data_IF_118257691612
#
_entry.id   IF_118257691612
#
_cell.length_a   1.000
_cell.length_b   1.000
_cell.length_c   1.000
_cell.angle_alpha   90.00
_cell.angle_beta   90.00
_cell.angle_gamma   90.00
#
_symmetry.space_group_name_H-M   'P 1'
#
loop_
_entity.id
_entity.type
_entity.pdbx_description
1 polymer ?
#
# COMPACT_ATOMS: atom_id res chain seq x y z
N UNK A 1 -6.79 -6.95 17.50
CA UNK A 1 -5.51 -6.62 18.12
C UNK A 1 -5.34 -5.54 16.43
N UNK A 2 -6.02 -3.96 16.99
CA UNK A 2 -5.68 -2.97 16.06
C UNK A 2 -4.40 -2.33 15.74
N UNK A 3 -3.34 -1.71 15.04
CA UNK A 3 -2.80 -0.96 15.50
C UNK A 3 -3.24 0.08 16.30
N UNK A 4 -2.51 0.67 17.70
CA UNK A 4 -3.00 1.86 18.71
C UNK A 4 -2.82 2.98 17.77
N UNK A 5 -3.79 3.63 18.72
CA UNK A 5 -4.63 5.08 18.14
C UNK A 5 -3.39 5.70 18.05
N UNK A 6 -3.24 6.66 17.02
CA UNK A 6 -2.52 7.92 17.25
C UNK A 6 -2.74 8.85 18.47
N UNK A 7 -2.17 10.06 18.80
CA UNK A 7 -2.73 11.17 19.80
C UNK A 7 -3.80 11.70 19.58
N UNK A 8 -4.26 11.72 18.26
CA UNK A 8 -5.55 12.73 18.56
C UNK A 8 -6.50 11.41 18.16
N UNK A 9 -6.25 9.99 18.35
CA UNK A 9 -7.42 8.80 18.72
C UNK A 9 -7.83 8.30 17.61
N UNK A 10 -7.15 8.77 16.14
CA UNK A 10 -7.27 8.11 14.77
C UNK A 10 -6.32 7.09 14.84
N UNK A 11 -6.92 5.85 14.34
CA UNK A 11 -5.76 4.41 13.52
C UNK A 11 -5.63 4.85 12.48
N UNK A 12 -3.87 4.73 11.80
CA UNK A 12 -3.46 5.00 10.94
C UNK A 12 -3.31 3.31 10.10
N UNK A 13 -3.84 3.01 9.00
CA UNK A 13 -3.87 1.68 8.56
C UNK A 13 -3.48 2.09 7.37
N UNK A 14 -1.90 2.27 6.86
CA UNK A 14 -1.94 2.59 5.33
C UNK A 14 -2.00 1.45 4.56
N UNK A 15 -2.72 1.80 3.44
CA UNK A 15 -3.20 0.56 2.44
C UNK A 15 -2.78 1.17 0.78
N UNK A 16 -1.74 -0.01 0.55
CA UNK A 16 -1.47 0.47 -0.92
C UNK A 16 -2.41 -1.06 -1.77
N UNK A 17 -2.78 -0.26 -3.27
CA UNK A 17 -3.56 -1.17 -4.12
C UNK A 17 -2.36 -1.15 -5.06
N UNK A 18 -2.37 -2.02 -5.95
CA UNK A 18 -1.94 -2.25 -7.12
C UNK A 18 -2.71 -2.30 -8.56
N UNK A 19 -2.50 -1.15 -9.59
CA UNK A 19 -3.21 -0.98 -10.59
C UNK A 19 -2.74 -2.19 -11.67
N UNK A 20 -3.65 -2.78 -12.35
CA UNK A 20 -2.91 -3.52 -13.53
C UNK A 20 -3.09 -2.51 -14.78
N UNK A 21 -2.24 -1.85 -15.23
CA UNK A 21 -2.07 -0.57 -16.32
C UNK A 21 -2.17 -1.42 -17.59
N UNK A 22 -2.61 -0.70 -18.88
CA UNK A 22 -2.57 -0.93 -20.59
C UNK A 22 -1.35 0.11 -20.44
N UNK A 23 -0.47 -0.26 -21.24
CA UNK A 23 0.79 0.77 -21.61
C UNK A 23 0.15 1.89 -22.93
N UNK A 24 0.44 3.22 -23.04
CA UNK A 24 -0.10 4.24 -23.89
C UNK A 24 0.34 3.69 -25.41
N UNK A 25 1.41 2.98 -25.21
CA UNK A 25 2.09 2.91 -26.58
C UNK A 25 1.63 1.63 -27.05
N UNK A 26 0.78 0.69 -26.25
CA UNK A 26 0.42 -0.44 -26.85
C UNK A 26 0.01 -0.46 -28.23
N UNK A 27 0.27 -1.87 -29.11
CA UNK A 27 -0.16 -1.84 -30.22
C UNK A 27 -1.55 -3.23 -30.48
N UNK A 28 -1.59 -3.68 -29.35
CA UNK A 28 -2.39 -4.24 -29.04
C UNK A 28 -3.53 -3.96 -27.80
N UNK A 29 -4.56 -2.59 -27.92
CA UNK A 29 -5.02 -2.60 -26.89
C UNK A 29 -6.17 -3.50 -26.62
N UNK A 30 -6.85 -3.80 -27.20
CA UNK A 30 -7.99 -4.78 -27.20
C UNK A 30 -7.76 -6.38 -26.82
N UNK A 31 -6.33 -6.81 -27.03
CA UNK A 31 -6.29 -8.00 -26.76
C UNK A 31 -5.65 -7.80 -24.95
N UNK A 32 -4.92 -6.63 -24.67
CA UNK A 32 -4.47 -6.63 -23.57
C UNK A 32 -5.76 -5.81 -22.60
N UNK A 33 -6.81 -5.39 -22.90
CA UNK A 33 -7.44 -5.22 -22.52
C UNK A 33 -8.72 -6.77 -21.85
N UNK A 34 -8.66 -7.29 -22.75
CA UNK A 34 -8.97 -8.93 -22.28
C UNK A 34 -8.52 -9.06 -21.33
N UNK A 35 -6.99 -9.44 -21.77
CA UNK A 35 -6.18 -9.79 -20.25
C UNK A 35 -6.17 -9.05 -19.16
N UNK A 36 -6.50 -7.81 -19.09
CA UNK A 36 -6.56 -6.96 -17.74
C UNK A 36 -8.23 -7.72 -16.90
N UNK A 37 -9.48 -7.90 -17.68
CA UNK A 37 -10.40 -8.25 -17.34
C UNK A 37 -10.10 -9.73 -16.84
N UNK A 38 -9.84 -10.48 -17.30
CA UNK A 38 -9.32 -11.64 -16.84
C UNK A 38 -8.59 -12.21 -15.66
N UNK A 39 -6.95 -11.38 -15.64
CA UNK A 39 -6.47 -10.89 -14.54
C UNK A 39 -7.51 -10.71 -13.12
N UNK A 40 -7.94 -9.45 -13.61
CA UNK A 40 -9.23 -8.81 -12.59
C UNK A 40 -10.04 -9.81 -12.05
N UNK A 41 -10.78 -10.88 -12.66
CA UNK A 41 -11.84 -11.54 -12.30
C UNK A 41 -11.55 -12.21 -10.82
N UNK A 42 -12.80 -12.88 -10.47
CA UNK A 42 -13.02 -12.97 -9.43
C UNK A 42 -12.49 -14.52 -8.88
N UNK A 43 -11.96 -15.30 -9.74
CA UNK A 43 -11.35 -16.33 -9.59
C UNK A 43 -10.04 -16.05 -9.96
N UNK A 44 -9.29 -15.47 -10.58
CA UNK A 44 -8.00 -14.56 -10.12
C UNK A 44 -7.48 -13.96 -9.24
N UNK A 45 -8.57 -13.59 -8.62
CA UNK A 45 -8.25 -13.05 -7.35
C UNK A 45 -8.08 -14.15 -5.61
N UNK A 46 -9.53 -14.80 -6.19
CA UNK A 46 -9.55 -16.14 -5.40
C UNK A 46 -7.97 -16.76 -5.17
N UNK A 47 -7.08 -16.73 -6.73
CA UNK A 47 -6.16 -17.48 -6.53
C UNK A 47 -5.21 -16.75 -5.50
N UNK A 48 -4.86 -15.46 -6.14
CA UNK A 48 -4.23 -14.42 -5.05
C UNK A 48 -4.33 -14.47 -3.42
N UNK A 49 -5.38 -14.34 -3.02
CA UNK A 49 -5.77 -14.79 -1.51
C UNK A 49 -5.52 -16.03 -1.06
N UNK A 50 -5.45 -16.98 -1.93
CA UNK A 50 -5.25 -18.63 -1.33
C UNK A 50 -3.89 -18.91 -1.23
N UNK A 51 -2.97 -17.98 -2.10
CA UNK A 51 -1.31 -18.07 -2.01
C UNK A 51 -1.02 -17.62 -1.25
N UNK A 52 -1.82 -16.34 -0.59
CA UNK A 52 -1.16 -15.33 0.46
C UNK A 52 -0.62 -14.01 -0.31
N UNK A 53 -1.07 -13.90 -1.51
CA UNK A 53 -0.03 -12.86 -1.84
C UNK A 53 -0.38 -11.38 -2.23
N UNK A 54 -1.72 -11.56 -1.33
CA UNK A 54 -2.28 -10.62 -0.65
C UNK A 54 -4.14 -10.63 -0.57
N UNK A 55 -4.83 -9.28 -0.53
CA UNK A 55 -6.11 -9.13 -0.45
C UNK A 55 -6.36 -8.69 -1.71
N UNK A 56 -7.76 -9.74 -2.00
CA UNK A 56 -8.69 -9.11 -3.27
C UNK A 56 -9.35 -7.52 -3.17
N UNK A 57 -9.59 -6.64 -3.83
CA UNK A 57 -10.05 -5.57 -4.18
C UNK A 57 -11.64 -6.25 -3.92
N UNK A 58 -12.44 -7.27 -4.18
CA UNK A 58 -13.12 -7.68 -4.15
C UNK A 58 -13.58 -7.68 -2.27
N UNK A 59 -14.36 -7.34 -1.18
CA UNK A 59 -14.56 -8.07 0.39
C UNK A 59 -15.10 -9.33 0.29
N UNK A 60 -15.96 -9.60 -0.57
CA UNK A 60 -16.48 -11.14 -0.65
C UNK A 60 -15.70 -12.19 -0.94
N UNK A 61 -14.84 -11.95 -1.51
CA UNK A 61 -13.32 -13.13 -2.00
C UNK A 61 -12.99 -12.97 -0.67
N UNK A 62 -12.53 -12.10 0.30
CA UNK A 62 -11.56 -12.01 1.02
C UNK A 62 -12.21 -12.35 2.53
N UNK A 63 -13.74 -12.24 2.54
CA UNK A 63 -14.23 -13.38 3.74
C UNK A 63 -14.72 -14.43 3.58
N UNK A 64 -14.36 -15.45 2.30
CA UNK A 64 -14.63 -16.71 1.98
C UNK A 64 -13.49 -16.88 1.72
N UNK A 65 -12.41 -16.34 1.27
CA UNK A 65 -11.49 -17.45 0.75
C UNK A 65 -9.91 -16.80 2.33
N UNK A 66 -9.78 -15.61 2.41
CA UNK A 66 -8.68 -15.20 3.01
C UNK A 66 -8.93 -15.60 4.82
N UNK A 67 -10.12 -15.47 5.10
CA UNK A 67 -10.38 -16.10 6.50
C UNK A 67 -9.46 -17.32 6.65
N UNK A 68 -10.05 -18.16 5.87
CA UNK A 68 -10.40 -19.67 5.65
C UNK A 68 -8.56 -20.25 5.06
N UNK A 69 -8.18 -19.63 4.72
CA UNK A 69 -6.67 -20.11 4.22
C UNK A 69 -5.66 -20.56 5.43
N UNK A 70 -4.95 -21.53 5.08
CA UNK A 70 -4.10 -22.42 5.85
C UNK A 70 -3.12 -21.60 6.66
N UNK A 71 -2.22 -20.26 5.89
CA UNK A 71 -0.98 -19.43 6.52
C UNK A 71 -1.83 -18.40 7.67
N UNK A 72 -1.21 -18.30 8.66
CA UNK A 72 -1.51 -17.14 9.56
C UNK A 72 -2.66 -17.97 10.53
N UNK A 73 -2.62 -17.01 11.83
CA UNK A 73 -3.73 -17.22 12.85
C UNK A 73 -4.65 -16.48 12.48
N UNK A 74 -5.94 -17.20 13.15
CA UNK A 74 -6.90 -16.43 12.59
C UNK A 74 -7.45 -15.09 12.96
N UNK A 75 -6.94 -14.81 14.11
CA UNK A 75 -7.09 -13.80 14.77
C UNK A 75 -6.20 -12.75 13.89
N UNK A 76 -5.05 -13.17 13.44
CA UNK A 76 -4.08 -11.55 12.86
C UNK A 76 -4.82 -11.38 11.27
N UNK A 77 -5.20 -12.54 10.83
CA UNK A 77 -6.19 -12.26 9.42
C UNK A 77 -7.44 -11.11 9.60
N UNK A 78 -7.89 -11.67 10.73
CA UNK A 78 -9.17 -10.45 11.29
C UNK A 78 -8.48 -9.05 11.37
N UNK A 79 -7.70 -8.82 11.84
CA UNK A 79 -6.78 -7.57 11.95
C UNK A 79 -6.42 -6.69 10.82
N UNK A 80 -5.95 -7.98 9.42
CA UNK A 80 -5.87 -7.62 8.26
C UNK A 80 -7.15 -7.05 7.64
N UNK A 81 -8.34 -7.83 7.87
CA UNK A 81 -9.42 -6.90 7.50
C UNK A 81 -9.77 -5.42 8.04
N UNK A 82 -9.78 -5.97 9.35
CA UNK A 82 -10.48 -4.60 10.23
C UNK A 82 -9.62 -3.38 9.91
N UNK A 83 -8.21 -3.68 9.36
CA UNK A 83 -7.95 -2.44 8.83
C UNK A 83 -8.05 -2.15 8.01
N UNK A 84 -8.93 -2.61 6.80
CA UNK A 84 -9.60 -1.74 5.92
C UNK A 84 -10.86 -0.62 6.21
N UNK A 85 -11.69 -1.02 7.21
CA UNK A 85 -12.44 -0.13 8.09
C UNK A 85 -12.15 1.52 7.67
N UNK A 86 -10.52 1.45 8.22
CA UNK A 86 -10.13 2.79 8.72
C UNK A 86 -8.82 3.26 7.28
N UNK A 87 -8.95 2.39 6.14
CA UNK A 87 -8.04 2.59 5.08
C UNK A 87 -7.54 4.13 4.96
N UNK A 88 -6.18 4.20 5.28
CA UNK A 88 -5.40 5.30 4.57
C UNK A 88 -5.12 5.15 3.15
N UNK A 89 -4.92 5.40 2.17
CA UNK A 89 -4.35 5.13 0.82
C UNK A 89 -3.44 5.94 0.99
N UNK A 90 -2.51 4.90 0.44
CA UNK A 90 -0.92 6.05 0.46
C UNK A 90 -0.70 6.98 -0.86
N UNK A 91 -0.41 7.97 -0.38
CA UNK A 91 -0.41 9.27 -1.75
C UNK A 91 0.18 8.51 -2.53
N UNK A 92 -0.67 9.30 -3.70
CA UNK A 92 -0.32 8.52 -5.56
C UNK A 92 0.30 9.75 -6.59
N UNK A 93 1.46 10.60 -5.82
CA UNK A 93 1.91 11.12 -7.15
C UNK A 93 2.98 10.96 -7.66
N UNK A 94 3.42 11.16 -9.08
CA UNK A 94 4.18 10.82 -9.53
C UNK A 94 5.56 10.59 -9.13
N UNK A 95 5.92 11.37 -8.08
CA UNK A 95 7.24 11.15 -7.79
C UNK A 95 6.99 10.20 -6.06
N UNK A 96 6.04 9.75 -5.80
CA UNK A 96 5.74 9.36 -4.25
C UNK A 96 6.91 8.14 -3.91
N UNK A 97 7.73 7.29 -4.85
CA UNK A 97 8.84 6.69 -5.42
C UNK A 97 9.75 7.21 -4.32
N UNK A 98 10.54 8.13 -5.03
CA UNK A 98 11.58 9.32 -4.58
C UNK A 98 11.34 9.90 -3.82
N UNK A 99 10.25 10.01 -3.57
CA UNK A 99 10.26 10.84 -1.79
C UNK A 99 9.78 10.09 -0.94
N UNK A 100 9.16 8.41 -0.55
CA UNK A 100 9.22 7.89 0.14
C UNK A 100 10.37 7.66 0.50
N UNK A 101 12.02 7.05 -0.78
CA UNK A 101 13.28 7.27 -1.01
C UNK A 101 13.67 8.08 0.40
N UNK A 102 13.56 9.21 0.03
CA UNK A 102 13.99 10.33 0.72
C UNK A 102 13.49 10.43 2.46
N UNK A 103 12.11 10.10 2.41
CA UNK A 103 11.27 9.99 3.92
C UNK A 103 12.35 8.76 4.69
N UNK A 104 12.52 7.41 4.07
CA UNK A 104 13.04 6.54 4.73
C UNK A 104 14.27 6.97 5.13
N UNK A 105 15.61 7.69 4.43
CA UNK A 105 17.01 8.02 4.23
C UNK A 105 17.32 8.98 5.66
N UNK A 106 16.32 9.81 5.74
CA UNK A 106 16.22 10.77 6.63
C UNK A 106 15.48 10.02 8.02
N UNK A 107 14.86 9.41 8.28
CA UNK A 107 14.00 8.95 9.28
C UNK A 107 15.01 7.95 9.90
N UNK A 108 16.00 7.26 9.29
CA UNK A 108 17.06 6.24 9.59
C UNK A 108 18.27 7.17 10.37
N UNK A 109 18.40 8.07 9.59
CA UNK A 109 19.36 9.31 10.32
C UNK A 109 18.94 9.71 12.21
N UNK A 110 17.74 9.99 11.63
CA UNK A 110 16.87 10.66 12.96
C UNK A 110 16.94 9.35 14.06
N UNK A 111 16.27 8.18 13.83
CA UNK A 111 16.50 6.74 14.45
C UNK A 111 17.75 6.67 15.36
N UNK A 112 18.92 6.98 13.99
CA UNK A 112 20.40 6.79 14.99
C UNK A 112 20.79 7.62 15.41
N UNK A 113 19.99 8.78 16.33
CA UNK A 113 20.27 10.07 16.77
C UNK A 113 21.81 10.73 16.01
N UNK A 114 21.81 10.51 14.85
CA UNK A 114 22.70 11.26 13.99
C UNK A 114 22.24 12.89 13.77
N UNK A 115 20.73 13.05 13.80
CA UNK A 115 20.48 14.22 13.61
C UNK A 115 18.88 14.58 15.07
N UNK A 116 18.81 15.94 15.10
CA UNK A 116 17.71 16.23 16.03
C UNK A 116 16.21 15.60 15.60
N UNK A 117 15.66 15.26 16.11
CA UNK A 117 14.43 15.22 15.32
C UNK A 117 13.48 16.04 14.29
N UNK A 118 13.91 17.71 15.32
CA UNK A 118 13.12 18.32 14.81
C UNK A 118 14.32 19.31 13.32
N UNK A 119 15.93 19.16 13.31
CA UNK A 119 16.22 19.20 12.15
C UNK A 119 15.98 18.34 10.88
N UNK A 120 15.95 17.09 11.53
CA UNK A 120 15.61 15.87 10.76
C UNK A 120 14.40 16.12 10.19
N UNK A 121 13.28 16.67 10.27
CA UNK A 121 11.71 17.27 9.96
C UNK A 121 12.13 18.20 9.11
N UNK A 122 12.98 19.24 9.47
CA UNK A 122 12.78 20.73 8.94
C UNK A 122 13.27 20.06 6.87
N UNK A 123 15.31 19.10 7.30
CA UNK A 123 15.45 18.47 6.18
C UNK A 123 14.68 17.50 5.86
N UNK A 124 13.43 16.92 5.95
CA UNK A 124 13.14 16.11 5.13
C UNK A 124 11.74 16.68 4.48
N UNK A 125 11.28 17.78 5.03
CA UNK A 125 10.52 19.02 3.97
C UNK A 125 11.23 19.18 3.10
N UNK A 126 12.23 19.48 3.08
CA UNK A 126 13.33 20.46 2.15
C UNK A 126 13.62 19.59 1.33
N UNK A 127 13.90 18.30 1.64
CA UNK A 127 14.89 17.20 0.34
C UNK A 127 13.45 16.72 -0.18
N UNK A 128 11.81 16.25 0.68
CA UNK A 128 10.98 15.99 0.03
C UNK A 128 10.38 17.28 -1.55
N UNK A 129 10.09 18.51 -0.63
CA UNK A 129 10.04 19.24 -1.78
C UNK A 129 10.79 19.63 -3.64
N UNK A 130 11.86 19.32 -2.95
CA UNK A 130 12.77 19.03 -4.20
C UNK A 130 12.87 17.88 -4.89
N UNK A 131 12.47 17.18 -4.29
CA UNK A 131 11.57 15.82 -5.18
C UNK A 131 10.74 16.19 -6.09
N UNK A 132 9.69 16.81 -5.49
CA UNK A 132 8.36 17.30 -5.58
C UNK A 132 8.47 18.35 -7.05
N UNK A 133 9.59 18.90 -6.81
CA UNK A 133 9.76 20.39 -7.39
C UNK A 133 10.27 20.33 -8.80
N UNK A 134 11.38 19.11 -8.80
CA UNK A 134 11.85 18.79 -9.96
C UNK A 134 10.96 17.99 -11.13
N UNK A 135 11.01 18.58 -12.50
CA UNK A 135 10.09 18.63 -13.76
C UNK A 135 10.70 17.40 -14.38
#
# INVERSE_FOLDING_TARGET
>A
MQMPKGTSGKNFNPVQSKGICISSTSKNIPAAWEFVKYIASEDCYRSVVKNGAGLSPMPAVNNEVFLNVSFGPKNTKQVYLDALENACPLWQTVKAGDANTKIGEIAEVIMRNKISVEDGLKKMDEEVQKVLDDN
#
